data_IF_456424885245
#
_entry.id   IF_456424885245
#
_cell.length_a   1.000
_cell.length_b   1.000
_cell.length_c   1.000
_cell.angle_alpha   90.00
_cell.angle_beta   90.00
_cell.angle_gamma   90.00
#
_symmetry.space_group_name_H-M   'P 1'
#
loop_
_entity.id
_entity.type
_entity.pdbx_description
1 polymer ?
#
# COMPACT_ATOMS: atom_id res chain seq x y z
N UNK A 1 -43.06 48.03 6.34
CA UNK A 1 -42.83 48.07 7.94
C UNK A 1 -42.23 46.82 7.41
N UNK A 2 -40.98 46.29 8.18
CA UNK A 2 -39.94 46.18 7.51
C UNK A 2 -39.14 44.86 8.08
N UNK A 3 -38.38 44.20 7.34
CA UNK A 3 -36.99 43.59 7.53
C UNK A 3 -37.10 42.46 8.05
N UNK A 4 -36.24 41.06 7.22
CA UNK A 4 -35.09 40.70 7.91
C UNK A 4 -34.45 39.74 7.21
N UNK A 5 -33.26 40.02 6.49
CA UNK A 5 -32.21 39.88 6.00
C UNK A 5 -31.70 39.26 6.56
N UNK A 6 -31.16 37.68 6.67
CA UNK A 6 -30.26 37.04 6.85
C UNK A 6 -29.00 36.26 6.24
N UNK A 7 -28.64 37.15 5.72
CA UNK A 7 -27.24 36.81 4.62
C UNK A 7 -26.18 36.39 5.93
N UNK A 8 -26.05 35.04 5.40
CA UNK A 8 -25.05 34.26 6.94
C UNK A 8 -23.86 34.27 5.46
N UNK A 9 -22.83 34.83 6.07
CA UNK A 9 -21.83 35.03 5.72
C UNK A 9 -20.44 34.25 6.58
N UNK A 10 -20.27 32.77 5.80
CA UNK A 10 -19.24 31.88 6.83
C UNK A 10 -18.20 32.41 6.88
N UNK A 11 -17.76 33.20 7.81
CA UNK A 11 -16.55 33.74 7.67
C UNK A 11 -15.04 32.37 7.72
N UNK A 12 -14.42 32.65 7.21
CA UNK A 12 -13.17 31.91 6.98
C UNK A 12 -12.75 31.89 8.68
N UNK A 13 -12.13 30.75 8.88
CA UNK A 13 -11.35 30.79 10.13
C UNK A 13 -10.01 30.10 10.21
N UNK A 14 -9.37 30.65 9.68
CA UNK A 14 -7.52 30.33 10.00
C UNK A 14 -7.33 30.48 10.89
N UNK A 15 -7.38 28.81 11.69
CA UNK A 15 -6.99 28.88 13.13
C UNK A 15 -5.07 28.76 13.29
N UNK A 16 -4.44 30.71 13.35
CA UNK A 16 -2.95 30.93 13.33
C UNK A 16 -2.79 29.79 14.61
N UNK A 17 -1.41 28.82 14.82
CA UNK A 17 -1.10 28.92 15.87
C UNK A 17 -0.06 29.83 16.77
N UNK A 18 -0.53 29.57 17.40
CA UNK A 18 0.42 30.85 18.77
C UNK A 18 1.26 29.97 19.76
N UNK A 19 2.87 30.28 19.63
CA UNK A 19 3.33 29.28 20.45
C UNK A 19 3.53 29.92 22.09
N UNK A 20 3.59 28.71 23.06
CA UNK A 20 3.26 29.21 24.39
C UNK A 20 4.29 30.29 24.54
N UNK A 21 3.43 31.57 25.36
CA UNK A 21 4.14 32.86 26.13
C UNK A 21 5.14 31.81 27.39
N UNK A 22 6.49 32.01 27.39
CA UNK A 22 7.00 31.66 28.42
C UNK A 22 6.46 32.34 29.71
N UNK A 23 6.40 31.83 30.60
CA UNK A 23 5.96 31.90 32.52
C UNK A 23 7.13 32.77 32.96
N UNK A 24 7.16 34.06 33.25
CA UNK A 24 8.25 34.61 34.29
C UNK A 24 8.61 33.51 34.95
N UNK A 25 9.64 33.46 35.33
CA UNK A 25 10.07 33.13 36.01
C UNK A 25 10.29 33.43 37.69
N UNK A 26 9.65 32.74 39.05
CA UNK A 26 9.35 33.08 40.17
C UNK A 26 10.88 33.57 41.12
N UNK A 27 10.62 34.64 41.76
CA UNK A 27 11.99 34.87 42.38
C UNK A 27 11.94 34.01 43.81
N UNK A 28 11.30 33.68 43.78
CA UNK A 28 11.17 32.88 45.22
C UNK A 28 11.65 31.51 45.25
N UNK A 29 11.38 30.59 44.30
CA UNK A 29 11.70 29.44 44.17
C UNK A 29 12.95 29.31 43.43
N UNK A 30 13.68 29.88 42.88
CA UNK A 30 15.39 29.99 42.90
C UNK A 30 15.99 29.77 44.12
N UNK A 31 15.89 29.78 44.93
CA UNK A 31 16.09 30.01 46.55
C UNK A 31 16.38 29.07 47.36
N UNK A 32 15.90 28.27 46.91
CA UNK A 32 16.38 26.52 47.30
C UNK A 32 17.19 25.71 47.27
N UNK A 33 17.95 25.52 46.03
CA UNK A 33 18.94 24.74 45.40
C UNK A 33 20.04 25.19 45.65
N UNK A 34 20.81 23.91 46.17
CA UNK A 34 22.26 24.13 46.61
C UNK A 34 23.23 25.34 45.95
N UNK A 35 23.80 25.93 45.92
CA UNK A 35 24.85 26.78 45.27
C UNK A 35 25.95 25.15 44.62
N UNK A 36 25.54 24.46 43.81
CA UNK A 36 26.83 23.74 42.84
C UNK A 36 27.49 24.28 42.15
N UNK A 37 28.07 25.75 42.73
CA UNK A 37 29.34 26.43 42.68
C UNK A 37 29.74 26.19 42.40
N UNK A 38 30.25 24.94 40.77
CA UNK A 38 31.14 24.86 39.69
C UNK A 38 31.90 26.34 39.44
N UNK A 39 32.87 26.69 39.85
CA UNK A 39 33.85 27.96 39.75
C UNK A 39 33.79 28.03 38.37
N UNK A 40 33.70 29.11 37.43
CA UNK A 40 34.89 28.90 36.40
C UNK A 40 35.88 28.87 36.16
N UNK A 41 36.10 27.54 36.22
CA UNK A 41 37.99 27.56 35.80
C UNK A 41 38.11 26.36 34.44
N UNK A 42 38.81 26.80 33.53
CA UNK A 42 39.12 26.45 32.10
C UNK A 42 37.82 26.61 31.51
N UNK A 43 37.44 27.52 30.58
CA UNK A 43 36.53 27.63 29.43
C UNK A 43 37.74 26.72 28.39
N UNK A 44 37.94 25.53 28.67
CA UNK A 44 38.76 24.50 27.43
C UNK A 44 37.38 24.59 25.84
N UNK A 45 38.17 25.56 25.40
CA UNK A 45 37.93 25.22 23.90
C UNK A 45 38.57 24.31 23.37
N UNK A 46 37.66 23.13 23.56
CA UNK A 46 37.84 21.66 23.24
C UNK A 46 37.02 22.71 21.51
N UNK A 47 37.98 22.17 20.65
CA UNK A 47 37.59 22.71 19.08
C UNK A 47 36.38 21.20 18.77
N UNK A 48 35.27 22.22 18.38
CA UNK A 48 34.01 20.92 18.04
C UNK A 48 34.88 20.54 16.20
N UNK A 49 35.45 19.83 16.35
CA UNK A 49 35.87 19.28 15.07
C UNK A 49 35.05 18.49 14.38
N UNK A 50 34.04 19.67 13.48
CA UNK A 50 33.00 19.18 12.87
C UNK A 50 33.07 18.10 12.04
N UNK A 51 32.33 16.95 11.50
CA UNK A 51 32.57 15.98 11.42
C UNK A 51 33.58 16.01 9.97
N UNK A 52 34.77 14.93 9.62
CA UNK A 52 35.77 15.02 9.09
C UNK A 52 35.10 15.63 7.29
N UNK A 53 36.00 16.08 6.43
CA UNK A 53 35.61 16.49 5.24
C UNK A 53 35.33 15.08 4.21
N UNK A 54 35.77 13.82 4.69
CA UNK A 54 35.66 12.88 4.15
C UNK A 54 34.14 12.33 4.60
N UNK A 55 33.86 12.42 5.83
CA UNK A 55 32.14 11.89 6.26
C UNK A 55 31.17 12.93 5.47
N UNK A 56 31.23 14.14 5.44
CA UNK A 56 30.25 15.31 5.07
C UNK A 56 30.52 14.47 3.28
N UNK A 57 31.45 14.36 2.53
CA UNK A 57 31.67 13.64 1.43
C UNK A 57 30.76 12.33 1.15
N UNK A 58 31.13 11.14 2.20
CA UNK A 58 29.91 9.99 2.29
C UNK A 58 28.59 10.60 2.45
N UNK A 59 28.65 11.02 3.36
CA UNK A 59 26.59 11.47 3.56
C UNK A 59 26.10 12.27 2.53
N UNK A 60 26.76 13.39 2.29
CA UNK A 60 26.42 13.68 0.57
C UNK A 60 26.15 12.85 -0.40
N UNK A 61 27.03 12.03 -0.75
CA UNK A 61 26.98 11.39 -1.80
C UNK A 61 25.63 10.08 -1.17
N UNK A 62 25.72 9.65 -0.07
CA UNK A 62 24.67 8.45 0.36
C UNK A 62 23.09 9.29 0.34
N UNK A 63 23.11 10.79 0.42
CA UNK A 63 22.20 11.14 0.18
C UNK A 63 21.47 11.16 -1.40
N UNK A 64 22.53 11.38 -2.07
CA UNK A 64 21.90 11.77 -3.24
C UNK A 64 22.00 10.41 -4.11
N UNK A 65 22.97 8.92 -3.63
CA UNK A 65 22.13 7.68 -4.23
C UNK A 65 20.62 7.58 -3.31
N UNK A 66 19.74 8.08 -2.45
CA UNK A 66 18.84 7.56 -1.98
C UNK A 66 18.04 8.63 -2.71
N UNK A 67 18.41 9.85 -2.70
CA UNK A 67 17.39 10.71 -3.41
C UNK A 67 17.35 10.48 -5.04
N UNK A 68 17.98 9.93 -5.70
CA UNK A 68 18.19 9.41 -6.91
C UNK A 68 17.22 8.16 -7.04
N UNK A 69 17.59 6.73 -6.64
CA UNK A 69 16.73 5.71 -5.92
C UNK A 69 15.17 6.10 -5.49
N UNK A 70 14.84 7.30 -5.04
CA UNK A 70 13.61 7.48 -4.24
C UNK A 70 12.34 8.46 -5.80
N UNK A 71 13.38 8.97 -6.61
CA UNK A 71 12.89 9.70 -8.02
C UNK A 71 12.44 8.03 -8.93
N UNK A 72 13.31 7.71 -8.68
CA UNK A 72 12.99 6.25 -9.50
C UNK A 72 11.85 5.30 -9.47
N UNK A 73 11.55 5.14 -7.98
CA UNK A 73 10.82 4.28 -6.96
C UNK A 73 9.56 5.08 -7.67
N UNK A 74 9.54 6.42 -7.35
CA UNK A 74 8.39 7.04 -7.68
C UNK A 74 7.82 7.17 -8.96
N UNK A 75 8.51 6.97 -9.55
CA UNK A 75 8.45 6.72 -11.16
C UNK A 75 7.61 5.76 -11.75
N UNK A 76 8.68 5.01 -11.52
CA UNK A 76 8.60 3.55 -11.82
C UNK A 76 7.84 2.19 -11.17
N UNK A 77 7.63 2.43 -9.82
CA UNK A 77 6.99 1.43 -8.90
C UNK A 77 5.79 1.33 -9.05
N UNK A 78 4.54 1.65 -9.61
CA UNK A 78 3.26 1.43 -9.91
C UNK A 78 3.51 0.99 -11.51
N UNK A 79 3.83 1.81 -12.32
CA UNK A 79 3.81 1.02 -13.68
C UNK A 79 4.16 -0.48 -13.30
N UNK A 80 5.31 -0.96 -12.82
CA UNK A 80 5.78 -2.14 -12.38
C UNK A 80 4.76 -3.01 -11.87
N UNK A 81 4.23 -2.44 -11.06
CA UNK A 81 3.34 -3.28 -10.27
C UNK A 81 1.93 -3.39 -10.73
N UNK A 82 1.49 -2.39 -12.02
CA UNK A 82 0.43 -3.07 -13.10
C UNK A 82 1.16 -4.05 -13.96
N UNK A 83 2.18 -4.32 -14.78
CA UNK A 83 2.74 -4.82 -15.61
C UNK A 83 2.85 -6.25 -15.13
N UNK A 84 3.89 -6.20 -13.73
CA UNK A 84 3.21 -7.30 -12.73
C UNK A 84 2.61 -7.93 -13.05
N UNK A 85 1.18 -7.58 -12.22
CA UNK A 85 -0.14 -7.96 -11.94
C UNK A 85 -0.58 -8.53 -13.31
N UNK A 86 -0.57 -7.58 -14.37
CA UNK A 86 -1.22 -8.24 -15.95
C UNK A 86 -0.53 -9.72 -15.67
N UNK A 87 1.03 -9.45 -15.70
CA UNK A 87 1.31 -10.79 -16.78
C UNK A 87 1.16 -12.11 -15.37
N UNK A 88 0.84 -12.14 -14.22
CA UNK A 88 0.23 -12.76 -13.31
C UNK A 88 -0.62 -13.32 -13.72
N UNK A 89 -1.76 -12.62 -13.82
CA UNK A 89 -3.39 -12.67 -14.43
C UNK A 89 -3.59 -13.12 -15.79
N UNK A 90 -2.49 -12.81 -16.75
CA UNK A 90 -2.23 -13.06 -18.13
C UNK A 90 -1.87 -15.12 -17.92
N UNK A 91 -0.64 -14.75 -17.52
CA UNK A 91 0.31 -16.34 -16.99
C UNK A 91 -0.66 -17.29 -16.39
N UNK A 92 -1.60 -16.65 -15.19
CA UNK A 92 -2.20 -18.28 -14.81
C UNK A 92 -3.85 -18.61 -15.98
N UNK A 93 -4.27 -17.24 -16.47
CA UNK A 93 -5.63 -17.34 -17.15
C UNK A 93 -4.70 -17.79 -18.38
N UNK A 94 -3.97 -18.21 -18.96
CA UNK A 94 -3.72 -18.79 -19.98
C UNK A 94 -3.38 -20.40 -20.16
N UNK A 95 -2.76 -20.68 -19.11
CA UNK A 95 -2.65 -22.08 -18.51
C UNK A 95 -3.82 -22.51 -18.39
N UNK A 96 -5.13 -22.37 -17.60
CA UNK A 96 -6.29 -22.50 -17.45
C UNK A 96 -7.09 -22.95 -18.72
N UNK A 97 -6.61 -22.71 -20.19
CA UNK A 97 -7.12 -23.65 -21.15
C UNK A 97 -6.41 -24.72 -21.58
N UNK A 98 -5.24 -25.23 -20.77
CA UNK A 98 -4.56 -26.34 -20.91
C UNK A 98 -4.86 -27.57 -19.81
N UNK A 99 -5.66 -28.55 -19.92
CA UNK A 99 -5.93 -29.27 -19.15
C UNK A 99 -5.16 -29.81 -18.35
N UNK A 100 -5.54 -29.74 -17.06
CA UNK A 100 -4.65 -30.92 -16.04
C UNK A 100 -3.20 -29.89 -16.38
N UNK A 101 -2.81 -28.69 -16.54
CA UNK A 101 -1.18 -27.77 -16.25
C UNK A 101 -1.40 -27.23 -15.02
N UNK A 102 -2.99 -26.57 -14.63
CA UNK A 102 -2.91 -25.32 -13.86
C UNK A 102 -3.13 -26.30 -12.19
N UNK A 103 -1.98 -25.83 -11.53
CA UNK A 103 -2.33 -26.48 -9.77
C UNK A 103 -3.41 -25.89 -9.14
N UNK A 104 -4.48 -24.74 -9.48
CA UNK A 104 -5.45 -24.40 -9.29
C UNK A 104 -6.93 -25.05 -9.63
N UNK A 105 -6.70 -25.78 -10.57
CA UNK A 105 -7.52 -26.54 -11.44
C UNK A 105 -9.09 -26.90 -10.55
N UNK A 106 -8.58 -27.69 -9.72
CA UNK A 106 -9.56 -28.49 -9.19
C UNK A 106 -10.39 -26.99 -7.83
N UNK A 107 -9.58 -26.55 -7.56
CA UNK A 107 -9.31 -25.64 -6.45
C UNK A 107 -11.08 -24.63 -7.41
N UNK A 108 -10.35 -24.36 -8.39
CA UNK A 108 -11.38 -23.10 -9.44
C UNK A 108 -12.64 -23.85 -9.35
N UNK A 109 -12.67 -25.17 -10.00
CA UNK A 109 -14.18 -25.73 -10.26
C UNK A 109 -14.70 -25.85 -9.18
N UNK A 110 -14.67 -26.35 -7.80
CA UNK A 110 -15.18 -26.39 -6.80
C UNK A 110 -15.45 -25.05 -6.01
N UNK A 111 -14.72 -23.97 -6.03
CA UNK A 111 -15.04 -22.33 -5.70
C UNK A 111 -16.31 -22.14 -6.53
N UNK A 112 -15.98 -22.39 -7.47
CA UNK A 112 -17.25 -21.64 -8.95
C UNK A 112 -18.37 -22.72 -8.56
N UNK A 113 -17.95 -23.81 -8.40
CA UNK A 113 -19.45 -24.92 -8.35
C UNK A 113 -20.33 -24.12 -7.36
N UNK A 114 -19.31 -24.13 -6.05
CA UNK A 114 -20.14 -23.73 -4.90
C UNK A 114 -20.67 -22.33 -4.96
N UNK A 115 -19.93 -21.20 -5.19
CA UNK A 115 -20.53 -20.04 -5.32
C UNK A 115 -21.83 -19.92 -6.73
N UNK A 116 -21.68 -20.34 -7.57
CA UNK A 116 -23.14 -20.68 -8.41
C UNK A 116 -24.04 -21.53 -7.97
N UNK A 117 -24.17 -22.67 -6.37
CA UNK A 117 -24.84 -23.44 -6.37
C UNK A 117 -25.15 -24.69 -7.41
N UNK A 118 -23.71 -24.82 -7.52
CA UNK A 118 -23.40 -25.86 -8.80
C UNK A 118 -24.09 -25.70 -9.86
N UNK A 119 -24.77 -24.48 -10.42
CA UNK A 119 -24.97 -24.63 -11.64
C UNK A 119 -24.52 -24.48 -12.71
N UNK A 120 -23.02 -23.81 -12.31
CA UNK A 120 -21.89 -23.97 -13.58
C UNK A 120 -20.94 -25.41 -13.69
N UNK A 121 -20.92 -26.04 -14.69
CA UNK A 121 -20.03 -27.31 -14.46
C UNK A 121 -18.99 -27.20 -14.46
N UNK A 122 -18.15 -27.75 -14.11
CA UNK A 122 -16.67 -27.29 -13.75
C UNK A 122 -15.70 -27.44 -14.94
N UNK A 123 -16.09 -27.41 -16.54
CA UNK A 123 -15.58 -27.32 -17.81
C UNK A 123 -15.67 -26.00 -18.09
N UNK A 124 -16.94 -26.04 -17.74
CA UNK A 124 -17.66 -24.15 -18.07
C UNK A 124 -16.83 -23.00 -16.68
N UNK A 125 -16.59 -23.32 -15.70
CA UNK A 125 -15.95 -22.60 -14.65
C UNK A 125 -14.72 -22.42 -14.76
N UNK A 126 -13.66 -23.64 -15.54
CA UNK A 126 -12.71 -23.21 -15.79
C UNK A 126 -12.83 -22.59 -16.71
N UNK A 127 -13.03 -22.60 -18.02
CA UNK A 127 -13.27 -21.62 -19.01
C UNK A 127 -13.73 -20.56 -18.98
N UNK A 128 -14.71 -19.87 -18.34
CA UNK A 128 -15.03 -18.77 -17.67
C UNK A 128 -13.90 -18.13 -16.52
N UNK A 129 -13.18 -18.34 -15.96
CA UNK A 129 -12.19 -18.08 -15.36
C UNK A 129 -11.01 -17.84 -15.79
N UNK A 130 -10.42 -18.49 -16.87
CA UNK A 130 -9.30 -18.70 -17.94
C UNK A 130 -9.70 -17.12 -18.70
N UNK A 131 -10.76 -17.51 -19.22
CA UNK A 131 -10.99 -15.73 -20.15
C UNK A 131 -10.98 -14.32 -18.81
N UNK A 132 -11.58 -14.75 -17.84
CA UNK A 132 -11.89 -13.29 -17.14
C UNK A 132 -10.41 -13.16 -16.73
N UNK A 133 -9.72 -14.34 -16.32
CA UNK A 133 -8.01 -13.95 -15.91
C UNK A 133 -7.06 -13.20 -17.06
N UNK A 134 -7.62 -13.98 -18.28
CA UNK A 134 -6.55 -13.19 -19.70
C UNK A 134 -6.82 -11.90 -20.06
N UNK A 135 -8.40 -11.84 -19.69
CA UNK A 135 -8.78 -10.46 -20.23
C UNK A 135 -8.26 -9.12 -18.83
N UNK A 136 -8.45 -9.65 -17.85
CA UNK A 136 -7.84 -9.24 -16.26
C UNK A 136 -6.22 -8.84 -16.98
N UNK A 137 -5.74 -9.82 -17.11
CA UNK A 137 -3.93 -9.79 -17.75
C UNK A 137 -3.75 -8.85 -18.75
N UNK A 138 -4.43 -9.16 -19.66
CA UNK A 138 -4.43 -7.94 -21.07
C UNK A 138 -4.78 -6.46 -20.79
N UNK A 139 -5.70 -6.48 -19.68
CA UNK A 139 -6.18 -4.75 -19.75
C UNK A 139 -5.16 -4.20 -19.04
N UNK A 140 -4.72 -4.79 -17.67
CA UNK A 140 -3.53 -4.58 -17.08
C UNK A 140 -1.80 -4.36 -17.68
N UNK A 141 -1.64 -5.46 -18.73
CA UNK A 141 -0.71 -5.08 -19.34
C UNK A 141 -0.66 -3.94 -20.33
N UNK A 142 -1.47 -4.15 -20.94
CA UNK A 142 -1.47 -2.92 -21.93
C UNK A 142 -2.29 -1.83 -21.59
N UNK A 143 -2.40 -1.50 -20.24
CA UNK A 143 -2.88 -0.25 -19.91
C UNK A 143 -4.65 -0.01 -20.20
N UNK A 144 -5.08 -0.83 -22.05
CA UNK A 144 -6.10 -0.13 -22.12
C UNK A 144 -7.08 -1.08 -21.57
N UNK A 145 -8.73 -0.42 -21.73
CA UNK A 145 -9.76 -0.67 -20.50
C UNK A 145 -9.19 -0.40 -19.16
N UNK A 146 -8.37 -0.19 -18.82
CA UNK A 146 -7.84 -0.29 -17.15
C UNK A 146 -8.71 0.09 -16.16
N UNK A 147 -9.24 0.36 -16.14
CA UNK A 147 -10.39 0.86 -15.05
C UNK A 147 -11.99 -0.25 -15.24
N UNK A 148 -11.92 -0.77 -16.45
CA UNK A 148 -12.69 -2.32 -16.50
C UNK A 148 -11.80 -3.20 -15.95
N UNK A 149 -10.62 -3.10 -16.43
CA UNK A 149 -10.04 -4.27 -16.15
C UNK A 149 -9.79 -4.20 -14.43
N UNK A 150 -9.27 -3.09 -14.03
CA UNK A 150 -9.56 -3.41 -12.31
C UNK A 150 -10.35 -3.67 -11.72
N UNK A 151 -12.55 -3.06 -11.92
CA UNK A 151 -13.27 -3.62 -11.67
C UNK A 151 -13.45 -5.41 -11.67
N UNK A 152 -12.94 -5.46 -12.76
CA UNK A 152 -13.15 -7.39 -13.50
C UNK A 152 -12.36 -8.16 -12.34
N UNK A 153 -10.85 -7.50 -11.97
CA UNK A 153 -10.14 -8.04 -10.95
C UNK A 153 -10.92 -8.07 -9.87
N UNK A 154 -11.29 -6.54 -9.24
CA UNK A 154 -11.54 -6.77 -7.45
C UNK A 154 -12.80 -7.56 -7.37
N UNK A 155 -13.62 -8.27 -8.83
CA UNK A 155 -14.91 -9.00 -8.54
C UNK A 155 -14.06 -10.25 -8.49
N UNK A 156 -12.92 -11.11 -9.37
CA UNK A 156 -11.95 -12.13 -9.68
C UNK A 156 -11.52 -12.59 -8.09
N UNK A 157 -11.03 -11.01 -7.45
CA UNK A 157 -10.31 -10.94 -6.68
C UNK A 157 -11.30 -11.75 -4.83
N UNK A 158 -12.58 -11.21 -5.74
CA UNK A 158 -13.52 -12.13 -4.07
C UNK A 158 -13.72 -13.51 -4.84
N UNK A 159 -13.89 -13.91 -5.37
CA UNK A 159 -13.99 -15.65 -6.28
C UNK A 159 -12.73 -16.73 -6.06
N UNK A 160 -11.04 -15.83 -6.17
CA UNK A 160 -10.23 -16.38 -5.78
C UNK A 160 -10.26 -16.42 -4.47
N UNK A 161 -10.60 -15.69 -3.47
CA UNK A 161 -10.23 -15.70 -2.36
C UNK A 161 -11.35 -15.94 -1.32
N UNK A 162 -12.66 -16.64 -2.07
CA UNK A 162 -13.24 -17.16 -1.33
C UNK A 162 -13.66 -18.47 -0.81
N UNK A 163 -12.31 -19.29 -1.42
CA UNK A 163 -11.77 -20.83 -0.59
C UNK A 163 -11.62 -20.71 0.82
N UNK A 164 -10.96 -18.95 1.21
CA UNK A 164 -10.60 -18.75 2.58
C UNK A 164 -11.59 -19.34 3.39
N UNK A 165 -12.84 -18.88 2.78
CA UNK A 165 -14.70 -18.75 3.78
C UNK A 165 -15.06 -20.36 3.68
N UNK A 166 -15.11 -20.53 2.03
CA UNK A 166 -16.00 -22.03 1.70
C UNK A 166 -14.95 -23.18 2.09
N UNK A 167 -13.55 -23.04 2.33
CA UNK A 167 -12.95 -24.69 2.22
C UNK A 167 -11.63 -24.19 3.81
N UNK A 168 -12.24 -23.47 4.42
CA UNK A 168 -10.88 -23.08 5.52
C UNK A 168 -10.60 -24.40 6.08
N UNK A 169 -11.21 -25.37 6.48
CA UNK A 169 -10.99 -26.75 7.35
C UNK A 169 -9.90 -27.62 6.46
N UNK A 170 -10.25 -27.37 5.15
CA UNK A 170 -9.48 -28.27 4.17
C UNK A 170 -7.92 -27.46 3.82
N UNK A 171 -8.12 -26.13 3.78
CA UNK A 171 -7.01 -25.34 3.88
C UNK A 171 -6.26 -25.22 5.41
N UNK A 172 -6.50 -25.28 6.52
CA UNK A 172 -5.81 -25.11 7.49
C UNK A 172 -6.30 -26.50 8.50
N UNK A 173 -6.12 -27.40 7.85
CA UNK A 173 -5.80 -28.57 9.05
C UNK A 173 -5.09 -28.51 9.87
N UNK A 174 -5.40 -29.21 11.21
CA UNK A 174 -4.73 -28.69 12.47
C UNK A 174 -3.80 -27.62 12.78
N UNK A 175 -4.55 -26.26 11.72
CA UNK A 175 -3.88 -25.16 12.32
C UNK A 175 -2.72 -24.66 11.34
N UNK A 176 -2.46 -25.38 10.87
CA UNK A 176 -1.10 -25.10 9.74
C UNK A 176 -1.78 -24.94 8.10
N UNK A 177 -0.62 -24.00 7.36
CA UNK A 177 -1.74 -23.87 5.93
C UNK A 177 -1.10 -25.13 5.15
N UNK A 178 -1.63 -25.75 4.03
CA UNK A 178 -1.59 -26.31 3.37
C UNK A 178 -1.03 -25.68 2.01
N UNK A 179 -0.40 -26.60 0.87
CA UNK A 179 0.57 -25.40 -0.40
C UNK A 179 -0.95 -24.81 -1.10
N UNK A 180 -2.00 -25.48 -0.96
CA UNK A 180 -3.31 -24.73 -1.96
C UNK A 180 -3.43 -23.37 -0.88
N UNK A 181 -3.30 -23.77 0.45
CA UNK A 181 -3.94 -22.37 1.18
C UNK A 181 -2.59 -21.41 1.33
N UNK A 182 -1.27 -21.59 1.22
CA UNK A 182 -0.33 -20.66 0.65
C UNK A 182 -0.70 -20.04 -0.57
N UNK A 183 -1.11 -20.94 -1.66
CA UNK A 183 -1.58 -20.38 -2.93
C UNK A 183 -2.76 -19.30 -2.69
N UNK A 184 -3.82 -19.39 -2.33
CA UNK A 184 -4.65 -18.55 -2.25
C UNK A 184 -4.03 -17.45 -1.28
N UNK A 185 -3.82 -17.83 -0.52
CA UNK A 185 -3.26 -16.84 0.69
C UNK A 185 -1.96 -15.70 -0.25
N UNK A 186 -1.55 -15.94 -0.88
CA UNK A 186 -0.61 -14.79 -1.61
C UNK A 186 -1.35 -14.15 -2.25
N UNK A 187 -2.35 -13.87 -2.70
CA UNK A 187 -2.95 -13.42 -3.85
C UNK A 187 -3.84 -12.29 -2.65
N UNK A 188 -3.63 -12.32 -1.45
CA UNK A 188 -3.81 -11.18 -0.91
C UNK A 188 -2.81 -9.83 -1.49
N UNK A 189 -1.36 -10.55 -1.87
CA UNK A 189 -0.54 -9.58 -2.20
C UNK A 189 -1.12 -8.71 -3.60
N UNK A 190 -1.88 -9.56 -4.28
CA UNK A 190 -2.30 -9.52 -5.53
C UNK A 190 -3.42 -8.38 -5.23
N UNK A 191 -4.34 -8.50 -4.19
CA UNK A 191 -5.48 -7.45 -4.01
C UNK A 191 -4.84 -5.89 -3.43
N UNK A 192 -4.01 -6.28 -2.47
CA UNK A 192 -3.24 -4.88 -2.39
C UNK A 192 -2.66 -3.98 -3.41
N UNK A 193 -2.11 -4.89 -4.29
CA UNK A 193 -1.27 -4.50 -5.27
C UNK A 193 -2.29 -3.63 -6.05
N UNK A 194 -3.23 -4.34 -6.83
CA UNK A 194 -4.47 -4.24 -7.66
C UNK A 194 -5.11 -2.84 -7.11
N UNK A 195 -5.23 -2.62 -5.33
CA UNK A 195 -5.96 -1.89 -4.87
C UNK A 195 -5.28 -0.49 -5.03
N UNK A 196 -3.58 -0.23 -5.21
CA UNK A 196 -2.59 0.48 -5.51
C UNK A 196 -3.07 1.08 -6.53
N UNK A 197 -2.62 0.10 -7.72
CA UNK A 197 -3.04 0.39 -9.05
C UNK A 197 -4.28 1.19 -9.56
N UNK A 198 -5.29 0.76 -8.66
CA UNK A 198 -6.68 0.62 -9.02
C UNK A 198 -6.98 2.87 -8.16
N UNK A 199 -6.31 3.04 -7.07
CA UNK A 199 -6.05 4.22 -6.52
C UNK A 199 -5.34 5.27 -7.67
N UNK A 200 -4.23 4.75 -7.96
CA UNK A 200 -3.60 5.34 -9.37
C UNK A 200 -4.18 5.93 -10.47
N UNK A 201 -4.72 4.47 -10.89
CA UNK A 201 -5.80 4.66 -11.93
C UNK A 201 -6.72 5.88 -11.99
N UNK A 202 -7.05 6.03 -10.44
CA UNK A 202 -8.37 7.11 -10.75
C UNK A 202 -7.59 8.36 -9.75
N UNK A 203 -6.48 8.92 -9.71
CA UNK A 203 -6.05 9.56 -10.19
C UNK A 203 -5.52 10.31 -8.44
N UNK A 204 -5.24 9.16 -7.74
CA UNK A 204 -3.55 8.91 -6.63
C UNK A 204 -2.50 9.28 -7.42
N UNK A 205 -1.54 9.78 -6.20
CA UNK A 205 -0.65 10.09 -6.97
C UNK A 205 0.33 10.04 -5.62
N UNK A 206 1.34 9.26 -5.83
CA UNK A 206 2.42 9.11 -4.49
C UNK A 206 3.14 10.15 -4.00
N UNK A 207 3.33 10.54 -2.83
CA UNK A 207 3.87 11.95 -2.29
C UNK A 207 4.66 11.50 -1.50
N UNK A 208 6.15 12.11 -1.69
CA UNK A 208 7.66 12.45 -0.62
C UNK A 208 7.24 13.23 0.09
N UNK A 209 6.97 13.20 1.16
CA UNK A 209 7.07 14.30 2.12
C UNK A 209 8.80 14.42 1.91
N UNK A 210 9.18 16.08 2.39
CA UNK A 210 10.24 16.57 2.31
C UNK A 210 11.14 16.17 3.73
#
# INVERSE_FOLDING_TARGET
MPALSLKSRSASRTTRYAPPTKLAADPAADALVPANTWTDATTSTLPTTGPSALVRRWRSRGERAVDTLAEILARYSITALRVALGLVFLGFGVLKFFPGVSPAEDLAQRTVGELTLHLVGPSAALLMTAVIETVIGLTLLTGRFLRTGLVLLAVALVGIMSPLVLFFDELFPAGGPTLTAQYVLKDVILAAAGAVVGAWALGARLRRDA
#
